data_IF_312075507223
#
_entry.id   IF_312075507223
#
_cell.length_a   1.000
_cell.length_b   1.000
_cell.length_c   1.000
_cell.angle_alpha   90.00
_cell.angle_beta   90.00
_cell.angle_gamma   90.00
#
_symmetry.space_group_name_H-M   'P 1'
#
loop_
_entity.id
_entity.type
_entity.pdbx_description
1 polymer ?
#
# COMPACT_ATOMS: atom_id res chain seq x y z
N UNK A 1 -4.53 -9.76 -8.68
CA UNK A 1 -3.81 -9.64 -7.30
C UNK A 1 -2.55 -10.28 -7.92
N UNK A 2 -1.25 -10.39 -7.53
CA UNK A 2 -0.03 -11.03 -7.51
C UNK A 2 0.73 -11.22 -6.74
N UNK A 3 1.41 -12.14 -6.34
CA UNK A 3 2.63 -12.46 -5.01
C UNK A 3 3.74 -11.51 -5.56
N UNK A 4 4.47 -10.79 -4.96
CA UNK A 4 5.71 -10.02 -4.28
C UNK A 4 6.58 -11.21 -4.41
N UNK A 5 7.95 -10.65 -4.26
CA UNK A 5 9.52 -11.35 -4.47
C UNK A 5 9.39 -11.48 -3.13
N UNK A 6 8.41 -11.71 -1.88
CA UNK A 6 8.85 -11.91 -0.49
C UNK A 6 9.78 -11.05 0.61
N UNK A 7 10.45 -9.86 -0.28
CA UNK A 7 11.25 -9.14 0.14
C UNK A 7 10.85 -7.86 1.19
N UNK A 8 9.56 -7.59 0.65
CA UNK A 8 8.78 -6.86 1.82
C UNK A 8 8.88 -7.07 3.54
N UNK A 9 8.46 -8.53 3.33
CA UNK A 9 8.18 -8.89 4.50
C UNK A 9 9.98 -8.63 5.68
N UNK A 10 10.81 -8.60 5.00
CA UNK A 10 11.75 -8.15 5.72
C UNK A 10 12.11 -6.64 6.11
N UNK A 11 11.67 -5.98 5.22
CA UNK A 11 11.38 -4.59 5.60
C UNK A 11 10.78 -4.31 5.92
N UNK A 12 9.57 -4.52 6.01
CA UNK A 12 8.15 -4.45 6.96
C UNK A 12 8.14 -4.35 8.23
N UNK A 13 9.19 -5.17 8.61
CA UNK A 13 9.05 -5.92 10.14
C UNK A 13 9.55 -4.97 11.16
N UNK A 14 11.01 -3.94 10.59
CA UNK A 14 11.36 -3.43 11.01
C UNK A 14 10.72 -2.29 11.99
N UNK A 15 10.98 -2.24 13.34
CA UNK A 15 10.20 -1.53 14.47
C UNK A 15 10.28 -0.03 13.78
N UNK A 16 10.80 0.68 13.12
CA UNK A 16 11.31 2.01 12.96
C UNK A 16 9.72 2.35 11.61
N UNK A 17 9.42 1.19 10.80
CA UNK A 17 8.05 1.17 9.53
C UNK A 17 6.98 0.64 10.37
N UNK A 18 7.12 0.21 11.71
CA UNK A 18 6.23 -0.50 12.32
C UNK A 18 5.61 0.44 12.91
N UNK A 19 6.42 1.51 13.58
CA UNK A 19 5.65 2.30 14.72
C UNK A 19 4.82 3.37 13.99
N UNK A 20 5.55 3.53 12.73
CA UNK A 20 4.80 4.27 11.53
C UNK A 20 3.48 4.06 11.26
N UNK A 21 3.52 2.76 10.36
CA UNK A 21 2.20 1.93 10.28
C UNK A 21 1.46 1.68 11.34
N UNK A 22 1.76 2.17 12.57
CA UNK A 22 0.27 2.11 13.46
C UNK A 22 -0.40 3.76 13.89
N UNK A 23 0.32 4.86 13.38
CA UNK A 23 -0.38 6.12 12.94
C UNK A 23 -1.30 5.69 11.64
N UNK A 24 -1.08 5.00 10.74
CA UNK A 24 -1.89 4.53 9.52
C UNK A 24 -2.65 4.08 9.82
N UNK A 25 -2.99 2.73 10.33
CA UNK A 25 -4.05 1.81 10.60
C UNK A 25 -4.30 1.62 11.68
N UNK A 26 -3.84 2.13 12.67
CA UNK A 26 -4.26 2.04 14.27
C UNK A 26 -3.24 0.97 15.43
N UNK A 27 -2.83 0.38 14.13
CA UNK A 27 -2.08 -0.99 14.98
C UNK A 27 -1.51 -0.98 13.83
N UNK A 28 -0.14 -2.07 14.33
CA UNK A 28 1.12 -2.92 13.02
C UNK A 28 0.69 -3.18 12.23
N UNK A 29 1.35 -3.38 11.01
CA UNK A 29 1.26 -3.67 9.93
C UNK A 29 1.57 -5.28 9.68
N UNK A 30 1.00 -6.20 9.30
CA UNK A 30 1.42 -7.07 9.08
C UNK A 30 3.01 -7.08 7.64
N UNK A 31 3.76 -7.69 8.52
CA UNK A 31 5.08 -7.61 7.47
C UNK A 31 4.61 -8.70 5.81
N UNK A 32 4.23 -7.35 4.98
CA UNK A 32 3.97 -7.85 3.43
C UNK A 32 3.03 -7.12 2.94
N UNK A 33 2.79 -6.91 1.80
CA UNK A 33 2.00 -6.49 0.67
C UNK A 33 1.40 -7.47 -0.25
N UNK A 34 -0.12 -7.07 -0.02
CA UNK A 34 -0.94 -7.35 -1.34
C UNK A 34 -0.59 -6.70 -2.49
N UNK A 35 -0.44 -7.20 -3.54
CA UNK A 35 -0.31 -6.66 -4.54
C UNK A 35 -1.32 -6.86 -5.61
N UNK A 36 -2.24 -5.67 -5.96
CA UNK A 36 -2.90 -5.48 -6.98
C UNK A 36 -2.81 -4.83 -8.21
N UNK A 37 -3.05 -5.47 -9.48
CA UNK A 37 -2.57 -4.97 -10.70
C UNK A 37 -3.64 -4.55 -11.34
N UNK A 38 -3.70 -2.78 -11.81
CA UNK A 38 -4.76 -2.25 -12.24
C UNK A 38 -4.63 -1.93 -13.44
N UNK A 39 -5.80 -1.59 -13.77
CA UNK A 39 -6.20 -1.19 -15.66
C UNK A 39 -7.61 0.29 -15.58
N UNK A 40 -7.23 0.74 -16.55
CA UNK A 40 -8.62 1.31 -17.12
C UNK A 40 -8.43 2.80 -15.78
N UNK A 41 -10.07 2.80 -15.56
CA UNK A 41 -9.92 4.22 -14.88
C UNK A 41 -9.08 3.72 -13.46
N UNK A 42 -9.06 2.71 -12.89
CA UNK A 42 -8.39 2.83 -11.79
C UNK A 42 -7.32 2.88 -11.74
N UNK A 43 -5.93 2.60 -12.73
CA UNK A 43 -4.62 2.79 -12.94
C UNK A 43 -4.99 4.06 -13.03
N UNK A 44 -5.89 4.52 -13.68
CA UNK A 44 -5.79 6.32 -13.74
C UNK A 44 -5.92 7.24 -12.59
N UNK A 45 -6.52 6.76 -11.28
CA UNK A 45 -6.93 6.96 -9.93
C UNK A 45 -5.52 6.83 -9.45
N UNK A 46 -4.99 5.63 -9.57
CA UNK A 46 -3.98 5.18 -8.80
C UNK A 46 -2.73 6.00 -9.17
N UNK A 47 -2.65 7.07 -10.62
CA UNK A 47 -1.46 7.90 -11.14
C UNK A 47 -1.88 8.99 -10.13
N UNK A 48 -3.05 9.78 -9.84
CA UNK A 48 -3.57 10.86 -9.32
C UNK A 48 -2.64 10.34 -8.10
N UNK A 49 -2.51 9.27 -6.96
CA UNK A 49 -1.79 9.43 -5.70
C UNK A 49 -0.74 9.29 -5.75
N UNK A 50 -0.34 8.76 -6.77
CA UNK A 50 1.25 8.88 -7.53
C UNK A 50 1.55 10.46 -7.18
N UNK A 51 0.90 10.99 -7.87
CA UNK A 51 1.04 12.24 -8.05
C UNK A 51 0.99 13.44 -6.42
N UNK A 52 0.00 13.01 -5.83
CA UNK A 52 0.01 13.37 -4.14
C UNK A 52 1.43 13.08 -3.81
N UNK A 53 1.78 11.79 -4.13
CA UNK A 53 3.27 11.54 -3.28
C UNK A 53 4.37 11.75 -3.87
N UNK A 54 4.61 12.70 -4.57
CA UNK A 54 5.19 13.52 -5.77
C UNK A 54 6.03 12.95 -6.81
N UNK A 55 5.65 11.51 -7.03
CA UNK A 55 6.24 10.74 -7.65
C UNK A 55 5.96 10.62 -9.20
N UNK A 56 5.02 11.75 -9.51
CA UNK A 56 4.98 11.40 -11.30
C UNK A 56 4.78 13.65 -11.12
N UNK A 57 3.92 13.87 -12.29
CA UNK A 57 4.08 14.71 -12.73
C UNK A 57 2.56 14.88 -13.21
N UNK A 58 1.42 15.90 -12.90
CA UNK A 58 -0.17 15.70 -13.68
C UNK A 58 -1.26 16.00 -12.46
N UNK A 59 -2.29 15.62 -13.14
CA UNK A 59 -3.44 16.06 -12.10
C UNK A 59 -3.59 14.80 -10.61
N UNK A 60 -3.42 15.37 -9.38
CA UNK A 60 -3.61 14.82 -8.49
C UNK A 60 -5.36 14.55 -7.74
N UNK A 61 -4.94 13.40 -7.43
CA UNK A 61 -6.49 12.42 -6.52
C UNK A 61 -6.90 13.69 -5.94
N UNK A 62 -8.28 14.90 -5.63
CA UNK A 62 -8.66 15.97 -4.74
C UNK A 62 -8.92 15.22 -3.53
N UNK A 63 -9.55 13.82 -3.11
CA UNK A 63 -9.70 13.71 -1.88
C UNK A 63 -9.19 12.99 -1.15
N UNK A 64 -8.02 12.67 -1.50
CA UNK A 64 -7.29 11.72 -0.71
C UNK A 64 -5.99 12.60 0.09
N UNK A 65 -5.44 12.02 1.32
CA UNK A 65 -4.86 12.81 1.84
C UNK A 65 -3.47 11.74 2.15
N UNK A 66 -2.77 12.68 1.51
CA UNK A 66 -1.23 11.66 2.11
C UNK A 66 -0.63 11.56 3.24
N UNK A 67 -0.10 10.34 3.70
CA UNK A 67 0.61 9.95 5.35
C UNK A 67 1.95 9.86 4.83
N UNK A 68 2.79 10.18 4.87
CA UNK A 68 4.46 10.13 5.12
C UNK A 68 5.25 9.14 5.63
N UNK A 69 5.47 7.82 5.61
CA UNK A 69 6.13 7.21 6.17
C UNK A 69 8.16 7.88 5.76
N UNK A 70 8.15 7.95 6.99
CA UNK A 70 9.98 8.04 6.82
C UNK A 70 10.93 7.13 6.70
N UNK A 71 11.99 7.64 5.80
CA UNK A 71 12.75 6.50 5.67
C UNK A 71 13.87 6.96 6.65
N UNK A 72 15.01 5.92 7.12
CA UNK A 72 15.81 5.91 7.58
C UNK A 72 17.26 5.19 7.29
N UNK A 73 18.41 5.71 7.98
CA UNK A 73 19.84 4.81 8.22
C UNK A 73 20.01 4.22 8.95
N UNK A 74 20.34 3.42 8.85
CA UNK A 74 20.98 2.07 9.68
C UNK A 74 22.04 1.47 9.13
N UNK A 75 23.16 1.30 10.37
CA UNK A 75 24.45 0.27 9.96
C UNK A 75 24.88 0.75 8.60
N UNK A 76 25.42 1.72 8.14
CA UNK A 76 25.17 2.36 6.71
C UNK A 76 24.40 1.95 5.41
N UNK A 77 23.51 1.56 5.93
CA UNK A 77 22.38 0.96 4.79
C UNK A 77 20.90 2.37 4.95
N UNK A 78 20.77 2.83 3.69
CA UNK A 78 19.51 3.82 3.78
C UNK A 78 18.12 2.48 3.24
N UNK A 79 16.99 3.06 4.06
CA UNK A 79 15.79 2.58 3.90
C UNK A 79 14.92 3.29 3.13
N UNK A 80 14.28 3.36 2.39
CA UNK A 80 13.23 4.71 1.59
C UNK A 80 12.15 4.81 2.70
N UNK A 81 11.72 6.00 2.16
CA UNK A 81 10.17 6.27 2.60
C UNK A 81 9.08 6.16 1.94
N UNK A 82 7.79 6.02 2.15
CA UNK A 82 6.71 5.96 1.19
C UNK A 82 5.23 7.66 1.83
N UNK A 83 4.83 6.95 0.85
CA UNK A 83 3.19 7.60 1.22
C UNK A 83 2.51 6.35 1.14
N UNK A 84 1.15 6.70 2.52
CA UNK A 84 0.58 5.93 2.53
C UNK A 84 -1.28 6.89 2.60
N UNK A 85 -2.00 5.92 1.67
CA UNK A 85 -3.53 6.35 1.74
C UNK A 85 -4.41 5.50 2.63
N UNK A 86 -5.19 5.72 3.78
CA UNK A 86 -6.23 4.95 4.01
C UNK A 86 -7.09 4.85 3.34
N UNK A 87 -7.35 2.91 3.13
CA UNK A 87 -8.44 2.58 2.29
C UNK A 87 -9.17 1.68 3.27
N UNK A 88 -9.83 0.56 2.24
CA UNK A 88 -10.78 -0.39 2.79
C UNK A 88 -10.75 -1.14 1.38
N UNK A 89 -10.83 -2.83 1.50
CA UNK A 89 -10.34 -3.36 1.07
C UNK A 89 -11.63 -4.54 0.91
N UNK A 90 -12.00 -5.62 -0.16
CA UNK A 90 -13.33 -6.19 -0.27
C UNK A 90 -12.97 -7.12 -1.39
N UNK A 91 -13.02 -8.33 -1.13
CA UNK A 91 -13.24 -9.53 -2.27
C UNK A 91 -14.94 -9.53 -3.12
N UNK A 92 -16.00 -9.12 -2.30
CA UNK A 92 -16.76 -9.35 -2.79
C UNK A 92 -18.17 -7.97 -2.76
N UNK A 93 -17.35 -6.54 -2.12
CA UNK A 93 -18.12 -5.55 -1.54
C UNK A 93 -19.17 -5.90 -0.44
N UNK A 94 -18.99 -6.89 -0.12
CA UNK A 94 -19.85 -7.03 1.49
C UNK A 94 -19.53 -6.64 2.99
N UNK A 95 -18.01 -7.51 3.27
CA UNK A 95 -17.11 -6.92 4.10
C UNK A 95 -16.24 -6.30 3.12
N UNK A 96 -15.66 -5.31 4.29
CA UNK A 96 -14.81 -4.69 4.39
C UNK A 96 -13.66 -4.44 5.28
N UNK A 97 -12.33 -4.72 4.96
CA UNK A 97 -11.32 -4.80 5.62
C UNK A 97 -10.13 -3.55 5.81
N UNK A 98 -9.91 -2.58 6.50
CA UNK A 98 -9.13 -1.60 7.04
C UNK A 98 -7.91 -1.92 6.49
N UNK A 99 -6.94 -1.18 5.17
CA UNK A 99 -5.62 -1.05 4.85
C UNK A 99 -5.35 -0.34 4.52
N UNK A 100 -4.39 0.51 3.82
CA UNK A 100 -3.71 1.59 3.58
C UNK A 100 -2.80 1.36 2.27
N UNK A 101 -2.87 1.79 1.22
CA UNK A 101 -2.61 1.96 -0.14
C UNK A 101 -0.66 2.65 -0.13
N UNK A 102 0.09 1.49 -0.15
CA UNK A 102 1.76 1.93 0.53
C UNK A 102 1.83 2.24 -1.30
N UNK A 103 2.76 3.64 -1.24
CA UNK A 103 3.35 3.85 -2.55
C UNK A 103 5.16 4.14 -2.41
N UNK A 104 5.99 2.98 -2.22
CA UNK A 104 7.18 3.55 -1.56
C UNK A 104 7.88 4.75 -2.93
N UNK A 105 8.62 5.45 -1.87
CA UNK A 105 9.32 6.73 -2.89
C UNK A 105 10.18 5.90 -3.98
N UNK A 106 10.61 4.56 -3.86
CA UNK A 106 11.43 3.78 -5.14
C UNK A 106 10.97 3.12 -5.91
N UNK A 107 9.49 2.81 -5.78
CA UNK A 107 8.58 1.96 -6.18
C UNK A 107 9.31 1.75 -7.58
N UNK A 108 9.32 0.61 -8.31
CA UNK A 108 9.41 0.35 -9.41
C UNK A 108 7.76 -0.02 -10.13
N UNK A 109 6.68 -0.04 -9.17
CA UNK A 109 5.59 -0.56 -9.64
C UNK A 109 5.22 0.62 -9.89
N UNK A 110 4.19 0.72 -11.41
CA UNK A 110 3.77 1.74 -11.98
C UNK A 110 2.32 1.80 -12.00
N UNK A 111 1.79 -0.04 -12.01
CA UNK A 111 0.18 -0.43 -12.83
C UNK A 111 -0.09 -1.14 -11.06
N UNK A 112 0.66 -1.50 -10.69
CA UNK A 112 0.19 -2.52 -9.00
C UNK A 112 0.38 -1.73 -7.87
N UNK A 113 -0.35 -1.73 -7.36
CA UNK A 113 -1.06 -1.26 -6.13
C UNK A 113 -0.57 -1.71 -4.87
N UNK A 114 0.59 -1.17 -4.08
CA UNK A 114 0.91 -2.49 -3.00
C UNK A 114 -0.17 -2.08 -1.76
N UNK A 115 -0.51 -2.77 -1.20
CA UNK A 115 -1.78 -2.79 -0.10
C UNK A 115 -0.95 -3.25 1.03
N UNK A 116 -0.78 -2.93 2.26
CA UNK A 116 -0.75 -2.79 3.90
C UNK A 116 -2.13 -2.91 4.56
N UNK A 117 -1.65 -3.86 5.68
CA UNK A 117 -2.91 -4.33 6.82
C UNK A 117 -2.67 -4.37 7.87
N UNK A 118 -3.16 -4.61 8.93
CA UNK A 118 -3.24 -4.99 10.26
C UNK A 118 -3.30 -6.59 10.07
N UNK A 119 -3.94 -7.33 8.98
CA UNK A 119 -4.48 -8.67 9.17
C UNK A 119 -3.71 -9.01 7.51
N UNK A 120 -3.16 -10.56 7.40
CA UNK A 120 -2.90 -10.90 6.43
C UNK A 120 -3.75 -11.19 5.78
N UNK A 121 -3.87 -10.13 4.29
CA UNK A 121 -5.47 -10.27 3.66
C UNK A 121 -5.55 -11.61 2.67
N UNK A 122 -4.35 -12.44 2.73
CA UNK A 122 -4.96 -13.67 1.24
C UNK A 122 -5.38 -14.40 2.17
N UNK A 123 -5.33 -14.59 3.74
CA UNK A 123 -6.23 -15.25 4.76
C UNK A 123 -7.65 -14.44 5.33
N UNK A 124 -7.49 -13.27 5.12
CA UNK A 124 -8.64 -12.12 5.72
C UNK A 124 -9.73 -12.34 4.52
N UNK A 125 -9.61 -12.06 3.90
CA UNK A 125 -10.32 -12.21 2.21
C UNK A 125 -10.31 -13.34 1.78
N UNK A 126 -9.94 -14.53 2.20
CA UNK A 126 -9.56 -15.58 1.52
C UNK A 126 -9.58 -15.56 -0.50
N UNK A 127 -8.25 -14.82 -0.43
CA UNK A 127 -8.04 -14.45 -1.99
C UNK A 127 -6.91 -15.20 -2.18
N UNK A 128 -6.76 -15.70 -4.23
CA UNK A 128 -5.52 -16.14 -4.67
C UNK A 128 -5.39 -15.36 -5.72
N UNK A 129 -3.99 -15.18 -6.34
CA UNK A 129 -3.96 -14.33 -7.27
C UNK A 129 -4.25 -15.06 -8.65
N UNK A 130 -5.00 -14.01 -9.48
CA UNK A 130 -5.82 -13.67 -10.45
C UNK A 130 -7.49 -13.53 -9.75
N UNK A 131 -7.39 -13.40 -8.26
CA UNK A 131 -9.09 -12.86 -8.02
C UNK A 131 -8.88 -11.12 -7.82
N UNK A 132 -10.11 -11.23 -8.29
CA UNK A 132 -10.71 -9.51 -8.43
C UNK A 132 -10.86 -9.35 -7.09
N UNK A 133 -10.40 -7.69 -6.65
CA UNK A 133 -10.37 -7.30 -5.21
C UNK A 133 -10.74 -5.64 -5.82
N UNK A 134 -11.51 -5.47 -4.81
CA UNK A 134 -12.21 -3.89 -4.59
C UNK A 134 -11.39 -3.33 -3.63
N UNK A 135 -11.16 -2.23 -3.97
CA UNK A 135 -10.54 -0.98 -2.73
C UNK A 135 -11.28 0.35 -3.09
N UNK A 136 -11.23 1.29 -1.68
CA UNK A 136 -12.12 2.20 -1.56
C UNK A 136 -10.94 3.20 -0.78
N UNK A 137 -10.90 4.38 -1.56
CA UNK A 137 -10.07 5.20 -0.14
C UNK A 137 -11.22 5.69 0.47
N UNK A 138 -10.44 5.75 1.72
CA UNK A 138 -11.35 6.53 3.30
C UNK A 138 -11.43 7.79 3.62
#
# INVERSE_FOLDING_TARGET
MSSGLGRAHVFMAQPHYQNQFKGVLGTGAWPGTLNIDLYGDNLSNYKGLRVLAGLEKGESAESAEPIRIQGFERSGRSFGGATAFKAEISRGGDEWISCAILIPDLTRHTQTAEVISSSFLREALPCEDGDEIIIRLI
#
